data_IF_276129103143
#
_entry.id   IF_276129103143
#
_cell.length_a   1.000
_cell.length_b   1.000
_cell.length_c   1.000
_cell.angle_alpha   90.00
_cell.angle_beta   90.00
_cell.angle_gamma   90.00
#
_symmetry.space_group_name_H-M   'P 1'
#
loop_
_entity.id
_entity.type
_entity.pdbx_description
1 polymer ?
#
# COMPACT_ATOMS: atom_id res chain seq x y z
N UNK A 1 3.64 -8.40 10.53
CA UNK A 1 3.98 -8.87 9.29
C UNK A 1 4.31 -7.82 8.45
N UNK A 2 4.96 -7.12 7.75
CA UNK A 2 4.86 -6.48 6.51
C UNK A 2 3.96 -6.24 5.43
N UNK A 3 3.35 -7.95 5.17
CA UNK A 3 2.48 -7.98 3.88
C UNK A 3 0.78 -7.79 4.11
N UNK A 4 0.84 -7.21 6.16
CA UNK A 4 -0.67 -6.79 6.27
C UNK A 4 -1.21 -5.72 5.99
N UNK A 5 -0.32 -4.63 6.04
CA UNK A 5 -0.62 -3.18 5.11
C UNK A 5 -1.21 -3.54 3.71
N UNK A 6 -1.05 -4.33 3.04
CA UNK A 6 -1.78 -4.61 1.49
C UNK A 6 -3.13 -5.30 1.72
N UNK A 7 -3.55 -5.78 2.73
CA UNK A 7 -5.08 -6.54 2.91
C UNK A 7 -5.75 -5.51 4.08
N UNK A 8 -5.19 -4.49 4.59
CA UNK A 8 -5.84 -3.18 5.20
C UNK A 8 -7.25 -3.03 4.96
N UNK A 9 -8.05 -2.95 5.79
CA UNK A 9 -9.20 -2.21 5.38
C UNK A 9 -8.98 -1.09 5.03
N UNK A 10 -8.43 -0.49 5.87
CA UNK A 10 -8.21 1.16 5.44
C UNK A 10 -7.20 1.78 3.80
N UNK A 11 -6.11 0.14 2.73
CA UNK A 11 -5.57 0.65 1.90
C UNK A 11 -7.02 0.38 1.13
N UNK A 12 -7.63 -1.09 1.20
CA UNK A 12 -8.62 -1.22 0.01
C UNK A 12 -9.44 -0.86 0.20
N UNK A 13 -10.07 0.33 1.16
CA UNK A 13 -11.14 1.49 0.93
C UNK A 13 -10.76 2.68 0.10
N UNK A 14 -9.22 2.93 0.42
CA UNK A 14 -8.56 3.79 -0.76
C UNK A 14 -8.24 3.59 -1.94
N UNK A 15 -8.41 2.15 -2.62
CA UNK A 15 -8.27 1.78 -3.54
C UNK A 15 -9.45 1.79 -4.28
N UNK A 16 -10.85 1.73 -3.48
CA UNK A 16 -11.67 1.71 -3.76
C UNK A 16 -12.68 2.96 -4.53
N UNK A 17 -12.15 3.93 -3.21
CA UNK A 17 -12.10 5.48 -3.67
C UNK A 17 -11.64 6.18 -5.00
N UNK A 18 -10.54 5.35 -5.03
CA UNK A 18 -9.90 5.78 -6.18
C UNK A 18 -10.58 5.38 -7.46
N UNK A 19 -10.81 4.10 -8.03
CA UNK A 19 -11.49 3.09 -8.84
C UNK A 19 -12.76 4.05 -9.08
N UNK A 20 -13.52 4.11 -7.75
CA UNK A 20 -14.91 5.26 -8.17
C UNK A 20 -14.26 6.92 -8.84
N UNK A 21 -13.63 7.18 -8.66
CA UNK A 21 -13.11 8.25 -9.50
C UNK A 21 -13.40 8.14 -11.00
N UNK A 22 -12.43 6.80 -11.45
CA UNK A 22 -12.36 6.71 -12.66
C UNK A 22 -11.34 5.16 -12.62
N UNK A 23 -11.32 4.77 -14.20
CA UNK A 23 -10.44 3.28 -14.34
C UNK A 23 -8.83 4.02 -14.12
N UNK A 24 -8.49 2.85 -12.99
CA UNK A 24 -6.97 2.90 -12.74
C UNK A 24 -6.79 1.31 -12.27
N UNK A 25 -5.67 1.21 -12.39
CA UNK A 25 -4.41 0.36 -12.44
C UNK A 25 -3.88 0.51 -11.03
N UNK A 26 -3.25 -0.63 -10.39
CA UNK A 26 -2.22 -0.57 -9.27
C UNK A 26 -0.90 -0.95 -9.11
N UNK A 27 0.31 -0.35 -9.30
CA UNK A 27 1.20 -1.41 -8.74
C UNK A 27 1.39 -1.50 -7.18
N UNK A 28 1.20 -2.68 -6.56
CA UNK A 28 2.07 -2.90 -5.71
C UNK A 28 2.95 -3.04 -5.33
N UNK A 29 3.85 -2.04 -4.60
CA UNK A 29 5.13 -1.76 -4.20
C UNK A 29 5.52 -2.04 -3.10
N UNK A 30 6.35 -3.44 -2.91
CA UNK A 30 6.56 -3.65 -1.08
C UNK A 30 8.30 -3.57 -0.60
N UNK A 31 8.40 -2.79 -0.23
CA UNK A 31 10.00 -2.36 0.57
C UNK A 31 10.53 -3.65 1.26
N UNK A 32 10.71 -4.38 0.45
CA UNK A 32 11.22 -5.84 1.29
C UNK A 32 12.04 -6.61 0.92
N UNK A 33 13.00 -5.81 -0.31
CA UNK A 33 14.39 -6.18 -0.30
C UNK A 33 13.96 -6.58 -2.42
N UNK A 34 14.79 -7.13 -2.44
CA UNK A 34 14.40 -7.51 -4.09
C UNK A 34 15.41 -9.84 -3.94
N UNK A 35 14.90 -10.14 -3.33
CA UNK A 35 14.93 -11.33 -3.08
C UNK A 35 13.99 -11.72 -4.03
N UNK A 36 13.94 -13.21 -4.49
CA UNK A 36 13.10 -13.83 -4.64
C UNK A 36 11.71 -14.33 -3.81
N UNK A 37 12.16 -14.50 -2.82
CA UNK A 37 11.00 -14.40 -1.78
C UNK A 37 10.52 -13.45 -1.72
N UNK A 38 11.23 -12.26 -1.78
CA UNK A 38 10.66 -10.92 -1.63
C UNK A 38 9.43 -10.24 -2.54
N UNK A 39 9.87 -10.74 -3.82
CA UNK A 39 9.10 -10.82 -4.90
C UNK A 39 7.68 -11.69 -4.88
N UNK A 40 8.06 -12.79 -4.70
CA UNK A 40 6.74 -14.13 -4.58
C UNK A 40 5.46 -13.21 -3.78
N UNK A 41 6.16 -12.90 -1.91
CA UNK A 41 5.65 -12.17 -0.94
C UNK A 41 4.18 -11.18 -2.07
N UNK A 42 5.44 -10.13 -2.38
CA UNK A 42 4.37 -9.13 -3.40
C UNK A 42 3.46 -9.50 -4.12
N UNK A 43 3.88 -10.54 -4.90
CA UNK A 43 2.74 -11.24 -5.83
C UNK A 43 1.40 -11.61 -5.20
N UNK A 44 2.04 -12.40 -4.00
CA UNK A 44 0.40 -13.05 -3.61
C UNK A 44 0.21 -11.70 -2.90
N UNK A 45 0.60 -10.97 -2.25
CA UNK A 45 -0.52 -10.11 -1.75
C UNK A 45 -1.34 -9.27 -3.08
N UNK A 46 -0.53 -9.07 -4.36
CA UNK A 46 -1.27 -8.04 -5.48
C UNK A 46 -1.94 -9.30 -5.86
N UNK A 47 -2.36 -10.69 -5.70
CA UNK A 47 -3.54 -11.65 -5.76
C UNK A 47 -4.33 -11.13 -4.94
N UNK A 48 -4.58 -11.24 -3.53
CA UNK A 48 -4.95 -11.18 -2.94
C UNK A 48 -6.17 -9.94 -3.25
N UNK A 49 -5.54 -8.69 -4.01
CA UNK A 49 -6.30 -7.38 -4.06
C UNK A 49 -6.84 -7.54 -5.35
N UNK A 50 -6.09 -8.25 -6.45
CA UNK A 50 -6.95 -8.78 -7.53
C UNK A 50 -8.17 -9.16 -7.52
N UNK A 51 -8.16 -10.40 -6.58
CA UNK A 51 -9.21 -11.61 -6.04
C UNK A 51 -10.61 -10.09 -5.64
N UNK A 52 -9.97 -8.96 -4.98
CA UNK A 52 -11.28 -7.97 -4.62
C UNK A 52 -11.57 -7.14 -5.53
N UNK A 53 -11.12 -7.49 -6.82
CA UNK A 53 -11.81 -6.76 -8.02
C UNK A 53 -10.69 -5.86 -8.09
N UNK A 54 -9.80 -5.80 -7.85
CA UNK A 54 -8.52 -4.18 -8.35
C UNK A 54 -7.79 -5.14 -9.34
N UNK A 55 -7.14 -4.27 -9.60
CA UNK A 55 -6.55 -4.41 -11.41
C UNK A 55 -5.20 -4.29 -10.39
N UNK A 56 -3.71 -5.03 -10.16
CA UNK A 56 -3.14 -4.96 -9.24
C UNK A 56 -1.92 -5.60 -10.03
N UNK A 57 -0.52 -5.57 -9.51
CA UNK A 57 0.54 -5.78 -9.78
C UNK A 57 1.61 -6.25 -9.14
N UNK A 58 1.79 -6.90 -8.45
CA UNK A 58 2.95 -6.72 -7.25
C UNK A 58 4.33 -7.02 -7.44
N UNK A 59 5.41 -5.79 -6.89
CA UNK A 59 6.78 -5.81 -7.13
C UNK A 59 7.20 -5.59 -5.68
N UNK A 60 8.31 -6.35 -5.56
CA UNK A 60 9.39 -5.95 -4.55
C UNK A 60 9.82 -4.77 -5.08
N UNK A 61 10.12 -3.81 -4.22
CA UNK A 61 11.11 -2.91 -4.20
C UNK A 61 12.16 -3.68 -3.11
N UNK A 62 13.54 -1.72 -3.21
CA UNK A 62 14.53 -1.66 -1.98
C UNK A 62 14.09 -1.65 -0.68
N UNK A 63 14.36 -2.27 0.51
CA UNK A 63 13.67 -2.12 2.12
C UNK A 63 13.78 -0.60 2.19
N UNK A 64 14.69 0.30 1.77
CA UNK A 64 14.21 1.76 1.65
C UNK A 64 12.98 1.96 1.22
N UNK A 65 12.34 2.62 1.44
CA UNK A 65 11.00 3.09 0.70
C UNK A 65 11.03 3.85 -0.19
N UNK A 66 11.71 4.97 0.41
CA UNK A 66 12.18 6.17 -0.20
C UNK A 66 12.41 5.72 -2.22
N UNK A 67 13.68 4.81 -1.73
CA UNK A 67 14.51 4.11 -2.84
C UNK A 67 13.60 3.21 -4.13
N UNK A 68 12.47 2.71 -3.13
CA UNK A 68 11.85 1.66 -3.92
C UNK A 68 10.56 2.47 -4.74
N UNK A 69 10.57 3.23 -4.32
CA UNK A 69 9.93 4.29 -5.35
C UNK A 69 10.13 4.72 -6.02
N UNK A 70 11.28 5.51 -5.92
CA UNK A 70 12.03 6.20 -6.74
C UNK A 70 12.73 4.70 -8.07
N UNK A 71 12.73 4.33 -7.93
CA UNK A 71 12.89 2.72 -8.76
C UNK A 71 11.87 2.54 -9.67
N UNK A 72 10.94 2.78 -9.24
CA UNK A 72 9.50 2.45 -10.25
C UNK A 72 8.32 3.87 -10.79
N UNK A 73 8.58 4.89 -9.68
CA UNK A 73 8.30 5.93 -10.33
C UNK A 73 8.37 6.03 -11.85
N UNK A 74 7.62 6.91 -12.77
CA UNK A 74 7.66 6.99 -13.98
C UNK A 74 6.35 8.20 -14.36
N UNK A 75 6.18 9.33 -14.25
CA UNK A 75 5.02 10.36 -14.30
C UNK A 75 4.52 9.66 -15.75
N UNK A 76 4.90 8.83 -16.82
CA UNK A 76 4.43 8.89 -18.12
C UNK A 76 3.17 7.61 -17.53
N UNK A 77 4.05 6.96 -16.10
CA UNK A 77 2.84 5.80 -16.43
C UNK A 77 1.96 6.00 -15.03
N UNK A 78 2.53 6.49 -13.65
CA UNK A 78 1.50 7.13 -12.75
C UNK A 78 1.52 8.19 -12.71
N UNK A 79 0.01 7.97 -12.12
CA UNK A 79 -0.19 9.63 -11.99
C UNK A 79 0.10 10.25 -10.42
N UNK A 80 -0.04 9.00 -9.45
CA UNK A 80 -0.22 9.38 -7.65
C UNK A 80 0.40 8.24 -7.12
N UNK A 81 0.58 8.23 -6.11
CA UNK A 81 1.27 7.66 -4.82
C UNK A 81 0.22 6.81 -3.69
N UNK A 82 0.03 6.55 -2.68
CA UNK A 82 -0.89 5.92 -2.23
C UNK A 82 0.64 4.82 -1.06
N UNK A 83 0.30 5.73 -0.14
CA UNK A 83 1.33 4.74 1.03
C UNK A 83 0.79 4.32 1.93
N UNK A 84 0.65 2.99 2.59
CA UNK A 84 0.18 2.57 3.32
C UNK A 84 1.17 1.92 4.58
N UNK A 85 1.50 2.42 6.02
CA UNK A 85 1.19 2.38 6.73
C UNK A 85 0.74 1.61 7.98
N UNK A 86 1.48 0.72 8.81
CA UNK A 86 0.93 0.18 9.87
C UNK A 86 1.52 1.20 10.99
N UNK A 87 0.02 1.19 12.15
CA UNK A 87 0.14 2.74 13.25
C UNK A 87 1.34 2.32 14.11
N UNK A 88 1.98 1.09 14.13
CA UNK A 88 2.90 1.02 14.96
C UNK A 88 4.52 0.81 14.61
N UNK A 89 4.42 0.71 13.14
CA UNK A 89 5.94 0.36 12.40
C UNK A 89 6.33 1.29 12.56
N UNK A 90 6.36 2.60 12.56
CA UNK A 90 6.81 3.63 12.31
C UNK A 90 6.72 5.39 13.53
N UNK A 91 7.32 6.01 13.86
CA UNK A 91 6.94 7.11 14.58
C UNK A 91 6.13 7.97 13.53
N UNK A 92 5.06 9.09 13.89
CA UNK A 92 4.46 9.72 12.94
C UNK A 92 5.26 11.00 12.42
N UNK A 93 6.63 11.78 13.15
CA UNK A 93 7.34 12.31 12.75
C UNK A 93 8.07 11.42 11.47
N UNK A 94 8.37 10.37 11.24
CA UNK A 94 8.96 9.23 10.26
C UNK A 94 7.86 9.36 9.26
N UNK A 95 6.99 9.22 9.60
CA UNK A 95 6.21 9.02 7.88
C UNK A 95 5.44 10.24 7.51
N UNK A 96 5.77 11.33 8.20
CA UNK A 96 5.61 12.68 7.40
C UNK A 96 6.85 12.92 6.68
N UNK A 97 7.82 12.66 7.39
CA UNK A 97 9.02 13.00 6.54
C UNK A 97 8.91 12.06 5.04
N UNK A 98 8.80 10.78 5.39
CA UNK A 98 9.04 10.42 4.26
C UNK A 98 7.88 10.40 3.05
N UNK A 99 6.75 10.87 3.78
CA UNK A 99 5.69 11.37 2.44
C UNK A 99 6.26 12.74 1.90
N UNK A 100 6.90 13.64 2.94
CA UNK A 100 7.15 14.97 2.03
C UNK A 100 8.50 14.43 1.13
N UNK A 101 9.17 13.79 1.46
CA UNK A 101 10.76 13.22 0.83
C UNK A 101 9.22 12.82 -0.44
N UNK A 102 8.81 12.09 -0.56
CA UNK A 102 8.07 11.29 -1.86
C UNK A 102 7.97 12.32 -2.74
N UNK A 103 7.11 12.87 -2.22
CA UNK A 103 6.54 14.31 -3.31
C UNK A 103 7.40 14.88 -3.90
N UNK A 104 8.50 15.38 -2.94
CA UNK A 104 9.40 16.00 -3.38
C UNK A 104 10.69 15.62 -4.68
N UNK A 105 10.48 14.52 -4.22
CA UNK A 105 11.23 13.78 -5.36
C UNK A 105 10.52 13.35 -6.73
N UNK A 106 9.22 12.89 -6.50
CA UNK A 106 8.58 12.34 -7.84
C UNK A 106 7.47 13.51 -8.17
N UNK A 107 7.11 14.65 -7.12
CA UNK A 107 6.26 15.57 -8.04
C UNK A 107 5.10 14.98 -7.94
N UNK A 108 4.41 13.85 -7.15
CA UNK A 108 3.69 13.34 -7.48
C UNK A 108 2.54 13.73 -6.03
N UNK A 109 1.15 13.07 -6.81
CA UNK A 109 0.07 13.64 -5.36
C UNK A 109 0.43 12.72 -4.39
N UNK A 110 0.85 12.70 -3.27
CA UNK A 110 1.03 11.47 -2.22
C UNK A 110 -0.23 11.14 -1.01
N UNK A 111 -0.80 10.19 -1.17
CA UNK A 111 -2.00 10.14 -0.13
C UNK A 111 -1.08 9.49 1.01
N UNK A 112 -1.87 9.67 1.95
CA UNK A 112 -1.29 8.48 3.34
C UNK A 112 -2.42 7.90 3.75
N UNK A 113 -2.01 6.66 3.87
CA UNK A 113 -3.38 5.67 4.23
C UNK A 113 -2.97 5.09 5.55
N UNK A 114 -3.51 4.99 6.77
CA UNK A 114 -2.67 4.69 8.09
C UNK A 114 -3.37 3.20 8.10
N UNK A 115 -2.60 2.11 7.90
CA UNK A 115 -3.14 0.93 7.63
C UNK A 115 -3.33 0.04 9.01
N UNK A 116 -5.00 -0.14 9.54
CA UNK A 116 -5.47 -0.77 10.64
C UNK A 116 -5.03 -1.71 10.32
N UNK A 117 -5.01 -2.83 11.18
CA UNK A 117 -5.08 -4.33 11.42
C UNK A 117 -6.31 -4.75 11.26
N UNK A 118 -6.97 -5.78 10.73
CA UNK A 118 -8.33 -5.91 10.85
C UNK A 118 -8.64 -7.15 11.63
N UNK A 119 -7.97 -6.97 12.42
CA UNK A 119 -8.02 -7.28 13.65
C UNK A 119 -9.07 -7.87 14.53
N UNK A 120 -9.55 -7.53 14.30
CA UNK A 120 -10.28 -8.00 15.03
C UNK A 120 -10.27 -8.61 15.64
N UNK A 121 -10.34 -8.29 16.49
CA UNK A 121 -10.64 -8.70 17.51
C UNK A 121 -11.94 -9.78 17.23
N UNK A 122 -11.71 -10.79 17.82
CA UNK A 122 -12.69 -11.17 18.08
C UNK A 122 -14.06 -10.56 18.66
N UNK A 123 -13.98 -9.89 19.00
CA UNK A 123 -15.19 -9.73 19.27
C UNK A 123 -15.22 -8.69 18.44
N UNK A 124 -14.85 -8.57 17.90
CA UNK A 124 -15.58 -7.04 17.30
C UNK A 124 -15.80 -7.63 15.81
N UNK A 125 -15.83 -8.25 15.79
CA UNK A 125 -15.69 -8.59 15.00
C UNK A 125 -16.51 -8.56 14.35
N UNK A 126 -16.90 -8.64 14.13
CA UNK A 126 -17.34 -8.61 14.00
C UNK A 126 -17.27 -8.23 13.45
N UNK A 127 -17.92 -7.77 13.20
CA UNK A 127 -18.05 -7.18 13.12
C UNK A 127 -18.15 -6.94 12.07
N UNK A 128 -18.12 -6.80 12.10
CA UNK A 128 -18.49 -6.83 12.11
C UNK A 128 -18.22 -6.64 11.07
N UNK A 129 -18.77 -6.47 10.57
CA UNK A 129 -18.67 -6.39 10.42
C UNK A 129 -19.11 -6.44 10.06
N UNK A 130 -19.34 -6.70 9.97
CA UNK A 130 -19.29 -6.28 10.28
C UNK A 130 -19.49 -5.77 9.92
N UNK A 131 -19.74 -5.79 9.41
CA UNK A 131 -19.37 -5.66 9.71
C UNK A 131 -19.31 -5.80 9.33
N UNK A 132 -19.42 -5.65 9.08
CA UNK A 132 -19.49 -5.94 9.18
C UNK A 132 -19.30 -5.33 9.26
#
# INVERSE_FOLDING_TARGET
>A
MANRTALSIGLEAALRARVESGPASFTLLVPLGRTRDSEQIARNMAARLCEAGFEVQGRAGDTDPLLAVLDVWSPAEFDEIIVSTLPASTSRWMRVDLMQRIERHTGALVRHVEAREQLTRPGERRLAGSRL
#
